data_IF_038711073027
#
_entry.id   IF_038711073027
#
_cell.length_a   1.000
_cell.length_b   1.000
_cell.length_c   1.000
_cell.angle_alpha   90.00
_cell.angle_beta   90.00
_cell.angle_gamma   90.00
#
_symmetry.space_group_name_H-M   'P 1'
#
loop_
_entity.id
_entity.type
_entity.pdbx_description
1 polymer ?
#
# COMPACT_ATOMS: atom_id res chain seq x y z
N UNK A 1 -27.45 -9.34 0.96
CA UNK A 1 -26.18 -10.34 1.50
C UNK A 1 -25.08 -9.20 1.98
N UNK A 2 -25.14 -9.55 3.63
CA UNK A 2 -24.50 -9.44 4.53
C UNK A 2 -22.78 -8.77 4.70
N UNK A 3 -22.70 -7.47 5.13
CA UNK A 3 -21.00 -6.97 5.27
C UNK A 3 -20.24 -8.01 5.39
N UNK A 4 -20.77 -9.20 6.71
CA UNK A 4 -20.01 -9.91 7.59
C UNK A 4 -19.25 -11.16 5.84
N UNK A 5 -20.09 -11.53 4.78
CA UNK A 5 -19.79 -12.31 3.76
C UNK A 5 -18.88 -11.44 2.68
N UNK A 6 -18.50 -10.02 2.98
CA UNK A 6 -17.15 -9.45 2.14
C UNK A 6 -15.94 -9.48 2.98
N UNK A 7 -16.36 -9.57 4.22
CA UNK A 7 -14.98 -9.73 5.28
C UNK A 7 -14.44 -10.61 5.28
N UNK A 8 -15.52 -12.17 5.28
CA UNK A 8 -14.92 -13.40 5.25
C UNK A 8 -13.86 -13.74 3.86
N UNK A 9 -14.58 -13.05 2.58
CA UNK A 9 -13.27 -13.31 1.58
C UNK A 9 -12.69 -12.53 1.77
N UNK A 10 -12.68 -11.26 1.99
CA UNK A 10 -11.05 -10.74 1.86
C UNK A 10 -10.23 -11.21 3.08
N UNK A 11 -10.43 -11.78 3.93
CA UNK A 11 -9.77 -12.68 5.23
C UNK A 11 -9.22 -13.77 4.69
N UNK A 12 -10.24 -14.62 4.04
CA UNK A 12 -9.50 -15.98 3.45
C UNK A 12 -8.76 -15.65 2.13
N UNK A 13 -8.67 -14.16 1.47
CA UNK A 13 -7.74 -13.89 0.32
C UNK A 13 -6.09 -13.00 0.79
N UNK A 14 -6.58 -12.32 2.21
CA UNK A 14 -5.57 -12.12 2.81
C UNK A 14 -4.51 -13.39 2.96
N UNK A 15 -5.01 -14.17 4.20
CA UNK A 15 -4.25 -16.05 4.43
C UNK A 15 -3.73 -16.50 3.55
N UNK A 16 -4.79 -16.57 2.39
CA UNK A 16 -4.27 -17.37 0.80
C UNK A 16 -2.84 -16.57 0.35
N UNK A 17 -2.68 -15.59 0.08
CA UNK A 17 -1.61 -14.31 -0.35
C UNK A 17 -0.77 -14.55 0.98
N UNK A 18 -0.98 -14.75 2.20
CA UNK A 18 0.54 -14.77 3.22
C UNK A 18 0.39 -12.96 3.74
N UNK A 19 -0.42 -12.37 3.21
CA UNK A 19 -0.65 -10.56 3.74
C UNK A 19 -1.61 -10.76 4.87
N UNK A 20 -1.34 -9.76 5.27
CA UNK A 20 -2.55 -8.68 6.23
C UNK A 20 -3.07 -8.56 5.65
N UNK A 21 -4.82 -8.02 6.06
CA UNK A 21 -6.12 -7.18 4.66
C UNK A 21 -5.18 -5.49 4.37
N UNK A 22 -4.50 -4.79 5.15
CA UNK A 22 -3.79 -3.63 4.47
C UNK A 22 -3.05 -4.15 3.54
N UNK A 23 -2.50 -5.01 4.15
CA UNK A 23 -0.98 -5.65 2.62
C UNK A 23 -1.57 -6.09 1.69
N UNK A 24 -3.04 -6.56 1.58
CA UNK A 24 -3.74 -7.08 0.53
C UNK A 24 -4.08 -6.04 -0.25
N UNK A 25 -4.68 -4.80 0.60
CA UNK A 25 -5.16 -3.64 -0.43
C UNK A 25 -3.96 -3.34 -1.36
N UNK A 26 -2.95 -2.74 -0.55
CA UNK A 26 -1.80 -2.23 -1.16
C UNK A 26 -1.12 -3.23 -2.42
N UNK A 27 -1.49 -4.69 -1.89
CA UNK A 27 -0.65 -5.80 -2.92
C UNK A 27 -1.90 -5.28 -4.25
N UNK A 28 -2.70 -5.46 -3.65
CA UNK A 28 -4.07 -5.46 -5.00
C UNK A 28 -4.21 -3.78 -5.57
N UNK A 29 -3.90 -3.26 -4.79
CA UNK A 29 -3.23 -1.81 -5.73
C UNK A 29 -1.82 -2.41 -6.61
N UNK A 30 -1.26 -2.56 -6.11
CA UNK A 30 0.21 -2.36 -7.14
C UNK A 30 0.12 -3.78 -8.03
N UNK A 31 -0.94 -4.59 -7.96
CA UNK A 31 -0.38 -5.98 -8.95
C UNK A 31 -0.94 -5.23 -10.62
N UNK A 32 -0.61 -6.12 -11.11
CA UNK A 32 -1.17 -6.17 -12.40
C UNK A 32 -1.22 -7.41 -13.22
N UNK A 33 -1.82 -7.87 -14.51
CA UNK A 33 -2.32 -9.11 -15.11
C UNK A 33 -0.89 -9.89 -15.23
N UNK A 34 0.27 -9.27 -16.17
CA UNK A 34 0.86 -9.75 -16.50
C UNK A 34 1.45 -10.33 -15.83
N UNK A 35 2.04 -10.67 -14.30
CA UNK A 35 2.75 -10.98 -13.04
C UNK A 35 3.08 -12.34 -12.95
N UNK A 36 4.30 -12.92 -13.35
CA UNK A 36 5.14 -14.24 -12.84
C UNK A 36 4.89 -14.69 -11.42
N UNK A 37 4.95 -16.31 -11.23
CA UNK A 37 4.68 -16.25 -10.02
C UNK A 37 5.78 -15.57 -9.20
N UNK A 38 6.84 -15.63 -9.40
CA UNK A 38 7.88 -15.00 -9.08
C UNK A 38 8.03 -13.40 -8.99
N UNK A 39 7.73 -12.65 -9.54
CA UNK A 39 7.35 -11.34 -10.06
C UNK A 39 5.99 -10.74 -8.60
N UNK A 40 5.43 -12.17 -8.48
CA UNK A 40 3.89 -11.84 -7.25
C UNK A 40 4.90 -11.73 -6.29
N UNK A 41 5.25 -12.97 -5.75
CA UNK A 41 6.17 -12.80 -4.34
C UNK A 41 6.97 -12.18 -4.34
N UNK A 42 7.90 -11.25 -5.06
CA UNK A 42 8.93 -10.07 -4.87
C UNK A 42 7.35 -8.91 -4.75
N UNK A 43 6.49 -8.69 -5.02
CA UNK A 43 5.42 -7.92 -5.42
C UNK A 43 4.61 -7.55 -4.06
N UNK A 44 4.57 -8.91 -3.58
CA UNK A 44 4.00 -9.23 -2.17
C UNK A 44 5.31 -8.14 -0.61
N UNK A 45 6.04 -8.58 -1.07
CA UNK A 45 7.02 -8.62 -0.09
C UNK A 45 7.44 -7.11 0.05
N UNK A 46 7.30 -6.39 -1.36
CA UNK A 46 7.68 -5.28 -1.47
C UNK A 46 6.55 -3.82 -0.94
N UNK A 47 5.06 -4.69 -1.41
CA UNK A 47 3.61 -3.96 -0.47
C UNK A 47 3.90 -4.05 0.96
N UNK A 48 4.28 -5.22 1.21
CA UNK A 48 4.59 -5.43 2.47
C UNK A 48 5.45 -4.40 3.44
N UNK A 49 6.84 -3.97 2.70
CA UNK A 49 7.81 -2.94 3.07
C UNK A 49 7.58 -1.65 2.71
N UNK A 50 6.68 -1.33 1.99
CA UNK A 50 6.48 -0.37 1.25
C UNK A 50 5.16 0.40 2.51
N UNK A 51 4.42 -0.74 2.79
CA UNK A 51 3.54 -0.13 3.81
C UNK A 51 3.66 0.42 5.13
N UNK A 52 4.66 -0.63 5.72
CA UNK A 52 5.21 -0.82 7.27
C UNK A 52 5.93 0.94 6.91
N UNK A 53 6.91 0.93 6.22
CA UNK A 53 7.62 2.37 6.39
C UNK A 53 6.37 3.52 6.03
N UNK A 54 6.07 3.47 5.35
CA UNK A 54 4.74 4.66 4.62
C UNK A 54 3.82 4.72 6.40
N UNK A 55 3.16 3.18 7.10
CA UNK A 55 3.03 3.74 8.41
C UNK A 55 4.01 4.15 9.42
N UNK A 56 5.06 3.83 9.71
CA UNK A 56 5.95 4.37 10.32
C UNK A 56 6.38 5.64 10.59
N UNK A 57 6.27 5.98 8.87
CA UNK A 57 6.41 7.98 8.18
C UNK A 57 4.92 8.35 9.00
N UNK A 58 3.97 8.03 8.85
CA UNK A 58 2.34 8.80 8.86
C UNK A 58 2.31 8.99 10.58
N UNK A 59 2.84 7.79 11.21
CA UNK A 59 2.73 7.59 12.44
C UNK A 59 3.56 9.17 13.23
N UNK A 60 4.93 9.55 12.90
CA UNK A 60 5.50 10.98 13.35
C UNK A 60 5.02 12.11 12.65
N UNK A 61 4.21 11.85 11.64
CA UNK A 61 3.02 13.04 11.21
C UNK A 61 1.79 12.95 11.61
N UNK A 62 1.96 14.04 12.42
CA UNK A 62 0.36 13.48 13.64
C UNK A 62 -0.35 14.39 12.58
N UNK A 63 -1.40 14.78 11.95
CA UNK A 63 -2.35 15.27 10.75
C UNK A 63 -1.58 15.86 9.94
N UNK A 64 -0.79 15.22 9.19
CA UNK A 64 -0.53 15.10 7.98
C UNK A 64 -1.25 15.74 6.78
N UNK A 65 -2.14 15.37 6.73
CA UNK A 65 -3.46 15.84 5.61
C UNK A 65 -4.02 17.04 6.05
N UNK A 66 -3.46 18.04 6.80
CA UNK A 66 -3.89 19.01 7.47
C UNK A 66 -2.91 20.50 6.54
N UNK A 67 -1.85 20.26 6.30
CA UNK A 67 -0.49 20.98 5.92
C UNK A 67 -0.11 20.28 4.69
N UNK A 68 -0.20 21.19 3.51
CA UNK A 68 0.39 20.80 2.16
C UNK A 68 1.82 20.82 2.05
N UNK A 69 2.45 21.16 2.88
CA UNK A 69 4.11 20.74 3.15
C UNK A 69 4.16 19.55 3.31
N UNK A 70 3.70 18.98 4.91
CA UNK A 70 3.50 17.56 5.07
C UNK A 70 2.96 16.25 3.81
N UNK A 71 2.14 17.01 3.28
CA UNK A 71 1.15 15.96 2.13
C UNK A 71 2.36 15.72 0.88
N UNK A 72 3.28 17.41 0.70
CA UNK A 72 4.10 17.03 -0.56
C UNK A 72 5.25 16.08 0.08
N UNK A 73 5.34 15.98 1.36
CA UNK A 73 6.77 14.93 1.98
C UNK A 73 6.45 13.91 1.51
N UNK A 74 4.69 13.43 2.15
CA UNK A 74 4.23 12.34 2.27
C UNK A 74 4.37 11.49 0.61
N UNK A 75 3.82 12.52 -0.27
CA UNK A 75 3.48 12.16 -1.41
C UNK A 75 5.38 11.59 -2.60
N UNK A 76 6.34 12.67 -1.83
CA UNK A 76 7.11 12.33 -2.29
C UNK A 76 8.10 10.79 -1.78
N UNK A 77 7.79 11.08 -0.50
CA UNK A 77 8.17 9.58 0.07
C UNK A 77 7.40 8.51 -0.70
N UNK A 78 6.50 8.09 -0.90
CA UNK A 78 5.91 6.89 -1.40
C UNK A 78 6.40 7.09 -3.24
N UNK A 79 6.44 7.93 -3.59
CA UNK A 79 7.22 7.87 -4.89
C UNK A 79 8.63 7.55 -5.16
N UNK A 80 9.08 7.86 -4.05
CA UNK A 80 10.85 7.86 -4.02
C UNK A 80 11.04 5.62 -3.34
N UNK A 81 9.85 5.95 -2.27
CA UNK A 81 9.59 4.03 -1.87
C UNK A 81 9.53 3.04 -2.82
N UNK A 82 8.27 3.58 -3.63
CA UNK A 82 8.33 2.67 -5.19
C UNK A 82 8.71 2.37 -6.07
N UNK A 83 9.36 3.33 -6.29
CA UNK A 83 10.85 3.12 -7.06
C UNK A 83 11.81 2.49 -6.72
N UNK A 84 11.94 2.25 -5.09
CA UNK A 84 12.91 1.49 -5.02
C UNK A 84 12.71 0.09 -4.98
N UNK A 85 11.23 -0.01 -4.12
CA UNK A 85 10.94 -1.87 -3.84
C UNK A 85 10.12 -2.11 -5.00
N UNK A 86 9.48 -1.38 -6.21
CA UNK A 86 9.11 -1.89 -7.26
C UNK A 86 10.49 -2.40 -8.26
N UNK A 87 10.22 -3.95 -8.63
CA UNK A 87 11.05 -4.08 -9.48
C UNK A 87 10.89 -3.67 -10.96
N UNK A 88 12.07 -3.29 -11.61
CA UNK A 88 12.42 -2.58 -13.14
C UNK A 88 13.25 -3.54 -14.18
N UNK A 89 12.82 -4.68 -15.25
CA UNK A 89 11.13 -5.23 -14.84
C UNK A 89 10.53 -5.61 -13.90
N UNK A 90 9.28 -6.44 -13.92
CA UNK A 90 8.71 -5.94 -14.90
C UNK A 90 8.00 -4.79 -15.10
N UNK A 91 8.11 -3.57 -13.74
CA UNK A 91 7.18 -2.91 -14.01
C UNK A 91 7.95 -1.24 -14.48
N UNK A 92 7.66 -0.62 -15.31
CA UNK A 92 7.64 0.89 -15.76
C UNK A 92 7.87 1.99 -15.16
N UNK A 93 8.66 2.98 -15.28
CA UNK A 93 8.57 4.06 -14.47
C UNK A 93 7.59 4.36 -14.60
N UNK A 94 6.90 4.33 -15.74
CA UNK A 94 4.63 5.29 -15.67
C UNK A 94 3.98 4.74 -14.58
N UNK A 95 4.55 3.03 -14.85
CA UNK A 95 3.62 2.13 -13.88
C UNK A 95 3.56 2.32 -12.26
N UNK A 96 5.06 3.02 -12.14
CA UNK A 96 5.98 3.50 -11.15
C UNK A 96 4.97 4.89 -10.39
N UNK A 97 4.73 5.44 -11.32
CA UNK A 97 4.40 6.82 -10.72
C UNK A 97 2.89 6.43 -11.03
N UNK A 98 1.73 5.64 -11.35
CA UNK A 98 0.62 5.52 -11.45
C UNK A 98 0.05 4.93 -9.94
N UNK A 99 1.09 3.84 -9.88
CA UNK A 99 1.05 2.93 -8.52
C UNK A 99 1.41 3.85 -7.02
N UNK A 100 2.50 5.21 -7.03
CA UNK A 100 2.73 6.15 -6.52
C UNK A 100 0.93 7.00 -6.32
N UNK A 101 1.00 7.78 -7.34
CA UNK A 101 -0.30 8.10 -7.24
C UNK A 101 -1.54 7.52 -6.49
N UNK A 102 -2.19 6.16 -6.94
CA UNK A 102 -2.51 5.18 -6.31
C UNK A 102 -2.65 4.85 -4.91
N UNK A 103 -1.49 4.71 -4.68
CA UNK A 103 -1.04 4.39 -3.04
C UNK A 103 -1.28 5.98 -2.14
N UNK A 104 -0.33 6.90 -2.90
CA UNK A 104 -0.80 8.21 -1.91
C UNK A 104 -2.57 8.78 -2.28
N UNK A 105 -3.09 8.27 -2.75
CA UNK A 105 -4.49 8.55 -2.59
C UNK A 105 -5.43 7.84 -1.91
N UNK A 106 -4.77 6.41 -1.61
CA UNK A 106 -5.55 4.91 -0.22
C UNK A 106 -4.95 5.80 1.21
N UNK A 107 -3.71 6.21 1.08
CA UNK A 107 -3.62 6.42 2.22
C UNK A 107 -3.72 7.24 3.26
N UNK A 108 -4.07 8.48 3.23
CA UNK A 108 -5.41 9.57 4.03
C UNK A 108 -6.69 8.62 4.34
N UNK A 109 -7.03 7.71 3.54
CA UNK A 109 -8.68 7.13 3.38
C UNK A 109 -8.11 6.63 4.91
N UNK A 110 -6.96 5.83 5.46
CA UNK A 110 -6.08 4.67 6.12
C UNK A 110 -6.14 5.46 7.14
N UNK A 111 -6.15 6.59 7.32
CA UNK A 111 -5.26 7.50 8.05
C UNK A 111 -6.33 8.47 8.74
N UNK A 112 -7.74 8.57 8.10
CA UNK A 112 -9.12 9.51 8.29
C UNK A 112 -9.58 8.19 9.28
N UNK A 113 -9.58 7.35 8.78
CA UNK A 113 -10.26 6.10 9.67
C UNK A 113 -9.91 5.70 10.73
N UNK A 114 -8.59 6.35 11.24
CA UNK A 114 -7.84 5.24 12.37
C UNK A 114 -7.41 4.34 12.19
N UNK A 115 -7.81 3.30 11.46
CA UNK A 115 -6.97 1.63 10.99
C UNK A 115 -5.75 2.04 11.17
N UNK A 116 -4.48 3.45 11.03
CA UNK A 116 -3.25 3.09 11.22
C UNK A 116 -2.97 3.15 12.69
N UNK A 117 -3.65 3.14 13.34
CA UNK A 117 -3.71 3.33 15.17
C UNK A 117 -3.84 2.15 15.91
N UNK A 118 -3.82 1.11 15.24
CA UNK A 118 -4.21 -0.25 15.86
C UNK A 118 -2.83 -1.02 15.30
N UNK A 119 -2.01 -0.80 16.41
CA UNK A 119 -1.15 -1.99 16.87
C UNK A 119 -0.41 -1.69 18.32
N UNK A 120 -1.08 -2.71 18.96
CA UNK A 120 -0.58 -2.81 20.46
C UNK A 120 -0.75 -4.09 20.48
#
# INVERSE_FOLDING_TARGET
MTLMAELDEEQERAVKEGLEEDELALFDLLKKEELTSAERERLKLASRSLLSLIKDRLAMLDRFWEQEQTKAEVETLIVDEIYKQLPSPPFSDEEKELAANAVYDHVPQQAISGEFTTAV
#
